data_IF_104621215996
#
_entry.id   IF_104621215996
#
_cell.length_a   1.000
_cell.length_b   1.000
_cell.length_c   1.000
_cell.angle_alpha   90.00
_cell.angle_beta   90.00
_cell.angle_gamma   90.00
#
_symmetry.space_group_name_H-M   'P 1'
#
loop_
_entity.id
_entity.type
_entity.pdbx_description
1 polymer ?
#
# COMPACT_ATOMS: atom_id res chain seq x y z
N UNK A 1 -4.31 43.88 8.18
CA UNK A 1 -4.24 42.70 7.41
C UNK A 1 -3.61 41.68 8.51
N UNK A 2 -4.45 41.27 9.48
CA UNK A 2 -4.82 40.18 10.34
C UNK A 2 -5.34 38.74 9.68
N UNK A 3 -4.41 37.65 9.25
CA UNK A 3 -4.67 36.18 8.56
C UNK A 3 -5.02 35.82 9.78
N UNK A 4 -6.48 35.04 10.23
CA UNK A 4 -6.59 33.66 10.70
C UNK A 4 -5.64 32.73 11.00
N UNK A 5 -5.51 31.63 11.46
CA UNK A 5 -5.14 30.74 12.09
C UNK A 5 -5.35 29.71 11.61
N UNK A 6 -4.20 29.14 10.64
CA UNK A 6 -4.60 27.70 9.67
C UNK A 6 -5.23 26.58 10.11
N UNK A 7 -6.67 26.41 9.38
CA UNK A 7 -7.76 25.30 9.80
C UNK A 7 -6.84 24.27 10.33
N UNK A 8 -7.57 23.43 11.38
CA UNK A 8 -6.92 22.42 12.10
C UNK A 8 -6.99 20.73 11.57
N UNK A 9 -5.75 20.46 11.20
CA UNK A 9 -5.70 19.51 10.12
C UNK A 9 -6.21 18.25 10.98
N UNK A 10 -7.79 17.61 9.99
CA UNK A 10 -8.03 17.21 10.66
C UNK A 10 -7.44 15.45 10.42
N UNK A 11 -6.81 14.66 11.20
CA UNK A 11 -6.74 13.19 11.29
C UNK A 11 -7.80 12.62 10.50
N UNK A 12 -6.99 12.15 9.64
CA UNK A 12 -8.08 10.90 8.97
C UNK A 12 -8.19 9.66 9.82
N UNK A 13 -9.53 8.96 9.81
CA UNK A 13 -9.76 8.25 10.84
C UNK A 13 -8.47 7.29 11.10
N UNK A 14 -8.21 6.76 12.09
CA UNK A 14 -6.89 5.90 11.99
C UNK A 14 -7.25 3.98 11.62
N UNK A 15 -8.66 3.69 11.69
CA UNK A 15 -9.22 2.90 10.78
C UNK A 15 -9.40 2.73 9.77
N UNK A 16 -8.96 3.68 9.28
CA UNK A 16 -9.12 4.12 6.99
C UNK A 16 -9.08 2.84 6.63
N UNK A 17 -9.25 1.83 5.73
CA UNK A 17 -9.47 1.03 4.98
C UNK A 17 -7.72 1.51 3.91
N UNK A 18 -7.46 2.47 3.88
CA UNK A 18 -6.25 3.48 2.76
C UNK A 18 -4.92 3.13 4.10
N UNK A 19 -4.87 3.54 5.35
CA UNK A 19 -3.83 3.71 6.09
C UNK A 19 -3.73 2.23 6.59
N UNK A 20 -4.69 0.88 6.46
CA UNK A 20 -4.22 0.21 6.77
C UNK A 20 -3.32 -0.64 5.33
N UNK A 21 -3.83 -0.20 4.25
CA UNK A 21 -3.62 -0.71 2.99
C UNK A 21 -1.71 -0.05 2.91
N UNK A 22 -1.53 1.10 3.19
CA UNK A 22 -0.72 2.03 3.30
C UNK A 22 0.53 1.81 3.33
N UNK A 23 -0.19 1.10 5.22
CA UNK A 23 0.74 0.42 5.95
C UNK A 23 1.27 -0.88 5.74
N UNK A 24 0.33 -1.87 4.85
CA UNK A 24 1.03 -3.42 4.42
C UNK A 24 2.26 -2.72 3.53
N UNK A 25 1.57 -1.70 2.45
CA UNK A 25 2.92 -1.38 1.50
C UNK A 25 4.42 -0.70 2.03
N UNK A 26 4.19 -0.11 3.58
CA UNK A 26 5.47 -0.19 4.36
C UNK A 26 5.90 -0.92 4.75
N UNK A 27 5.20 -2.11 5.48
CA UNK A 27 6.05 -3.29 6.14
C UNK A 27 6.77 -4.10 4.84
N UNK A 28 6.68 -4.03 3.59
CA UNK A 28 7.21 -4.40 2.26
C UNK A 28 8.26 -3.77 1.96
N UNK A 29 9.32 -2.41 2.82
CA UNK A 29 10.21 -1.85 1.99
C UNK A 29 11.34 -2.06 1.83
N UNK A 30 11.53 -3.40 2.75
CA UNK A 30 13.11 -4.08 2.83
C UNK A 30 13.24 -4.16 1.01
N UNK A 31 11.86 -4.86 0.42
CA UNK A 31 12.40 -5.62 -0.93
C UNK A 31 11.91 -4.58 -2.04
N UNK A 32 11.28 -3.78 -1.73
CA UNK A 32 11.02 -2.40 -2.76
C UNK A 32 11.65 -0.77 -2.12
N UNK A 33 12.72 -0.79 -2.55
CA UNK A 33 13.51 0.12 -2.91
C UNK A 33 12.77 1.98 -3.31
N UNK A 34 12.18 1.40 -4.22
CA UNK A 34 11.82 2.65 -4.73
C UNK A 34 10.45 3.25 -3.83
N UNK A 35 10.29 4.56 -2.76
CA UNK A 35 9.19 4.10 -2.13
C UNK A 35 7.91 4.69 -3.23
N UNK A 36 7.92 5.18 -4.70
CA UNK A 36 6.97 5.66 -5.12
C UNK A 36 6.11 4.33 -5.79
N UNK A 37 7.17 3.45 -5.75
CA UNK A 37 6.14 1.39 -5.89
C UNK A 37 5.64 0.83 -4.82
N UNK A 38 6.49 1.61 -3.49
CA UNK A 38 5.30 1.23 -2.41
C UNK A 38 3.81 1.87 -2.62
N UNK A 39 3.93 3.58 -2.69
CA UNK A 39 2.84 4.11 -2.81
C UNK A 39 1.85 3.50 -4.31
N UNK A 40 2.51 2.89 -5.15
CA UNK A 40 1.54 2.93 -5.96
C UNK A 40 0.84 1.64 -5.47
N UNK A 41 1.45 0.46 -4.70
CA UNK A 41 1.09 -0.87 -4.12
C UNK A 41 0.47 -0.62 -3.24
N UNK A 42 0.33 0.61 -2.21
CA UNK A 42 -0.45 0.69 -1.25
C UNK A 42 -1.86 1.18 -1.85
N UNK A 43 -1.79 2.02 -2.93
CA UNK A 43 -2.90 2.32 -3.64
C UNK A 43 -3.43 0.90 -4.56
N UNK A 44 -2.93 0.42 -4.91
CA UNK A 44 -3.74 -1.02 -5.27
C UNK A 44 -4.04 -1.96 -4.59
N UNK A 45 -3.81 -1.93 -3.39
CA UNK A 45 -4.28 -2.67 -2.19
C UNK A 45 -5.44 -2.38 -1.62
N UNK A 46 -5.00 -0.76 -1.59
CA UNK A 46 -6.44 -0.49 -1.50
C UNK A 46 -7.78 -0.43 -2.39
N UNK A 47 -7.70 -0.62 -3.64
CA UNK A 47 -8.25 -0.75 -4.05
C UNK A 47 -8.86 -2.70 -4.59
N UNK A 48 -8.44 -3.24 -3.79
CA UNK A 48 -8.70 -4.61 -3.70
C UNK A 48 -9.54 -4.50 -2.04
N UNK A 49 -8.87 -4.23 -1.72
CA UNK A 49 -9.72 -4.46 -0.10
C UNK A 49 -10.75 -3.77 -0.21
N UNK A 50 -11.26 -2.14 -1.28
CA UNK A 50 -12.55 -1.96 -1.52
C UNK A 50 -13.17 -2.37 -2.31
N UNK A 51 -12.91 -3.55 -3.24
CA UNK A 51 -13.62 -4.92 -4.46
C UNK A 51 -13.54 -3.67 -5.42
N UNK A 52 -12.04 -3.02 -6.01
CA UNK A 52 -12.71 -1.98 -7.07
C UNK A 52 -10.81 -2.80 -8.20
N UNK A 53 -10.20 -3.25 -7.16
CA UNK A 53 -8.59 -4.01 -7.54
C UNK A 53 -8.85 -5.10 -7.83
N UNK A 54 -7.58 -5.42 -8.58
CA UNK A 54 -6.76 -6.88 -9.28
C UNK A 54 -6.57 -7.41 -7.84
N UNK A 55 -6.26 -8.77 -8.04
CA UNK A 55 -5.37 -10.03 -6.98
C UNK A 55 -3.94 -9.63 -6.99
N UNK A 56 -3.50 -10.15 -5.82
CA UNK A 56 -2.25 -9.69 -5.65
C UNK A 56 -1.45 -10.29 -6.77
N UNK A 57 -1.58 -11.70 -7.32
CA UNK A 57 -1.47 -11.99 -8.48
C UNK A 57 -1.44 -11.77 -9.86
N UNK A 58 -2.00 -10.55 -9.61
CA UNK A 58 -2.08 -9.81 -10.87
C UNK A 58 -1.48 -8.93 -10.75
N UNK A 59 -1.65 -7.43 -9.64
CA UNK A 59 -1.32 -6.17 -8.89
C UNK A 59 0.50 -6.64 -9.19
N UNK A 60 0.68 -7.47 -8.80
CA UNK A 60 2.46 -7.40 -9.13
C UNK A 60 2.95 -7.32 -9.81
N UNK A 61 2.72 -8.49 -10.64
CA UNK A 61 3.45 -8.37 -12.33
C UNK A 61 3.19 -7.33 -13.13
N UNK A 62 1.83 -7.08 -13.03
CA UNK A 62 1.18 -5.65 -13.83
C UNK A 62 1.83 -4.56 -13.51
N UNK A 63 1.97 -4.30 -12.16
CA UNK A 63 2.87 -3.33 -11.51
C UNK A 63 4.25 -2.67 -11.95
N UNK A 64 4.76 -4.18 -12.22
CA UNK A 64 6.16 -3.60 -13.12
C UNK A 64 6.99 -2.73 -11.61
N UNK A 65 6.95 -3.65 -10.33
CA UNK A 65 7.38 -2.73 -9.68
C UNK A 65 9.28 -3.38 -8.88
N UNK A 66 9.81 -2.47 -9.42
CA UNK A 66 11.23 -2.95 -8.90
C UNK A 66 11.45 -3.55 -7.30
N UNK A 67 11.58 -4.87 -7.46
CA UNK A 67 12.01 -5.34 -6.53
C UNK A 67 13.67 -6.09 -6.19
N UNK A 68 14.02 -5.86 -5.11
CA UNK A 68 15.42 -6.35 -4.36
C UNK A 68 15.17 -7.03 -3.64
N UNK A 69 16.37 -8.60 -4.02
CA UNK A 69 16.19 -9.69 -3.28
C UNK A 69 14.95 -10.33 -3.21
N UNK A 70 14.08 -10.31 -3.80
CA UNK A 70 13.08 -11.56 -3.75
C UNK A 70 12.32 -11.62 -5.16
N UNK A 71 12.21 -12.55 -5.70
CA UNK A 71 11.44 -12.87 -6.56
C UNK A 71 9.90 -12.61 -6.78
N UNK A 72 9.07 -12.13 -8.07
CA UNK A 72 8.02 -11.51 -8.17
C UNK A 72 7.01 -12.90 -7.17
N UNK A 73 7.11 -14.40 -7.42
CA UNK A 73 6.13 -15.16 -6.67
C UNK A 73 6.19 -15.09 -5.76
N UNK A 74 7.29 -15.15 -4.96
CA UNK A 74 7.69 -15.04 -3.49
C UNK A 74 7.34 -13.58 -2.58
N UNK A 75 7.14 -12.02 -3.76
CA UNK A 75 6.88 -11.26 -3.08
C UNK A 75 4.93 -11.17 -3.26
N UNK A 76 4.37 -11.88 -4.31
CA UNK A 76 2.76 -12.30 -4.01
C UNK A 76 2.65 -13.43 -2.98
N UNK A 77 2.88 -14.27 -2.62
CA UNK A 77 2.20 -15.27 -1.79
C UNK A 77 3.25 -14.41 -0.19
N UNK A 78 4.20 -13.32 0.33
CA UNK A 78 4.33 -12.59 1.34
C UNK A 78 3.16 -11.61 0.84
N UNK A 79 2.36 -10.79 -0.16
CA UNK A 79 1.60 -10.07 0.00
C UNK A 79 0.35 -10.74 0.43
N UNK A 80 0.06 -11.78 0.14
CA UNK A 80 -1.30 -12.47 0.33
C UNK A 80 -1.41 -12.89 1.85
N UNK A 81 -0.15 -13.77 2.54
CA UNK A 81 0.19 -13.32 3.39
C UNK A 81 -0.22 -12.16 4.80
N UNK A 82 0.34 -11.18 4.19
CA UNK A 82 0.50 -9.50 5.11
C UNK A 82 -1.08 -9.34 4.74
N UNK A 83 -2.03 -9.28 3.53
CA UNK A 83 -3.47 -9.15 3.42
C UNK A 83 -3.99 -9.81 4.19
N UNK A 84 -3.76 -11.15 4.47
CA UNK A 84 -5.12 -12.20 5.43
C UNK A 84 -4.34 -12.05 7.11
N UNK A 85 -3.40 -11.78 7.18
CA UNK A 85 -2.89 -11.28 8.73
C UNK A 85 -3.85 -10.38 9.13
N UNK A 86 -4.07 -9.07 8.33
CA UNK A 86 -4.42 -7.86 8.78
C UNK A 86 -5.90 -7.58 8.05
N UNK A 87 -6.28 -8.34 7.49
CA UNK A 87 -7.68 -8.76 6.81
C UNK A 87 -8.69 -9.16 7.97
#
# INVERSE_FOLDING_TARGET
MTTLPAPGVIPAKEDSIEKKAYSIAEALKDFMPVANDRNRLGFMIYKYLTGKGDAPEIMVPSGKFSLKGITVKEFVKLLEKELRNKG
#
